data_IF_885819743883
#
_entry.id   IF_885819743883
#
_cell.length_a   1.000
_cell.length_b   1.000
_cell.length_c   1.000
_cell.angle_alpha   90.00
_cell.angle_beta   90.00
_cell.angle_gamma   90.00
#
_symmetry.space_group_name_H-M   'P 1'
#
loop_
_entity.id
_entity.type
_entity.pdbx_description
1 polymer ?
#
# COMPACT_ATOMS: atom_id res chain seq x y z
N UNK A 1 -8.08 -12.17 -15.11
CA UNK A 1 -8.83 -11.28 -14.44
C UNK A 1 -8.07 -9.83 -14.10
N UNK A 2 -9.36 -8.89 -15.06
CA UNK A 2 -9.27 -7.78 -14.95
C UNK A 2 -10.20 -6.91 -13.65
N UNK A 3 -9.63 -5.86 -12.81
CA UNK A 3 -10.12 -5.14 -12.07
C UNK A 3 -9.55 -3.90 -11.84
N UNK A 4 -10.14 -3.06 -11.97
CA UNK A 4 -10.19 -1.22 -11.71
C UNK A 4 -8.76 -1.47 -12.59
N UNK A 5 -8.66 -1.80 -14.06
CA UNK A 5 -7.44 -1.22 -14.68
C UNK A 5 -7.36 -0.43 -15.70
N UNK A 6 -7.77 0.32 -15.65
CA UNK A 6 -8.53 1.58 -16.54
C UNK A 6 -7.20 2.94 -15.83
N UNK A 7 -5.80 3.06 -16.08
CA UNK A 7 -5.10 3.73 -14.94
C UNK A 7 -5.68 5.49 -15.42
N UNK A 8 -6.35 5.64 -16.63
CA UNK A 8 -6.63 7.20 -17.02
C UNK A 8 -8.32 7.33 -16.45
N UNK A 9 -8.79 6.52 -15.46
CA UNK A 9 -9.84 6.28 -14.41
C UNK A 9 -9.42 6.90 -13.32
N UNK A 10 -10.16 8.13 -12.32
CA UNK A 10 -9.65 8.02 -11.16
C UNK A 10 -10.37 6.94 -10.43
N UNK A 11 -10.30 6.32 -9.57
CA UNK A 11 -10.66 5.02 -8.97
C UNK A 11 -10.72 4.72 -7.53
N UNK A 12 -11.83 5.13 -6.29
CA UNK A 12 -12.18 4.97 -5.41
C UNK A 12 -12.25 3.50 -5.04
N UNK A 13 -12.33 2.64 -3.95
CA UNK A 13 -11.94 1.29 -3.52
C UNK A 13 -12.68 1.63 -1.85
N UNK A 14 -13.29 1.43 -1.29
CA UNK A 14 -13.64 0.89 0.06
C UNK A 14 -13.12 0.07 0.51
N UNK A 15 -12.30 -0.54 0.52
CA UNK A 15 -11.73 -1.65 0.84
C UNK A 15 -12.11 -1.84 2.44
N UNK A 16 -12.24 -1.36 3.28
CA UNK A 16 -12.65 -1.52 4.99
C UNK A 16 -13.91 -1.97 5.13
N UNK A 17 -14.90 -1.89 4.20
CA UNK A 17 -16.12 -2.15 3.92
C UNK A 17 -16.49 -4.00 2.94
N UNK A 18 -15.30 -3.88 1.99
CA UNK A 18 -15.28 -5.23 1.68
C UNK A 18 -15.34 -6.77 2.44
N UNK A 19 -15.92 -7.62 1.80
CA UNK A 19 -15.77 -8.59 2.69
C UNK A 19 -14.69 -9.37 2.10
N UNK A 20 -14.16 -10.22 3.19
CA UNK A 20 -12.26 -11.02 2.54
C UNK A 20 -13.13 -12.33 1.29
N UNK A 21 -12.27 -12.43 0.46
CA UNK A 21 -12.03 -13.19 -0.23
C UNK A 21 -10.67 -14.27 -0.03
N UNK A 22 -10.97 -15.54 -0.23
CA UNK A 22 -10.05 -16.90 0.08
C UNK A 22 -9.05 -16.55 -1.21
N UNK A 23 -7.68 -17.01 -0.92
CA UNK A 23 -6.76 -16.80 -2.07
C UNK A 23 -6.97 -18.40 -2.31
N UNK A 24 -6.37 -18.75 -3.11
CA UNK A 24 -6.02 -20.20 -3.55
C UNK A 24 -5.12 -21.23 -2.17
N UNK A 25 -3.80 -19.90 -2.11
CA UNK A 25 -3.44 -20.42 -0.55
C UNK A 25 -4.29 -20.80 0.37
N UNK A 26 -4.00 -21.91 1.39
CA UNK A 26 -4.97 -21.67 2.66
C UNK A 26 -4.43 -20.82 3.48
N UNK A 27 -5.47 -20.27 4.71
CA UNK A 27 -5.10 -19.25 5.09
C UNK A 27 -4.93 -17.78 4.87
N UNK A 28 -4.81 -17.96 3.68
CA UNK A 28 -4.91 -16.23 2.82
C UNK A 28 -6.41 -15.46 2.44
N UNK A 29 -6.45 -14.79 2.55
CA UNK A 29 -7.54 -13.94 2.01
C UNK A 29 -7.44 -12.33 1.87
N UNK A 30 -7.90 -12.18 0.97
CA UNK A 30 -7.34 -10.61 0.00
C UNK A 30 -8.78 -9.89 -0.47
N UNK A 31 -8.53 -8.59 0.17
CA UNK A 31 -9.26 -7.47 -0.76
C UNK A 31 -8.50 -6.96 -1.53
N UNK A 32 -9.27 -7.21 -2.99
CA UNK A 32 -8.47 -7.21 -4.43
C UNK A 32 -8.74 -5.46 -4.64
N UNK A 33 -7.87 -4.61 -4.90
CA UNK A 33 -8.14 -2.84 -5.01
C UNK A 33 -7.99 -2.76 -6.78
N UNK A 34 -6.79 -3.58 -7.19
CA UNK A 34 -6.46 -3.41 -8.47
C UNK A 34 -6.23 -4.39 -9.07
N UNK A 35 -6.14 -5.08 -10.35
CA UNK A 35 -5.66 -6.13 -10.70
C UNK A 35 -5.66 -6.54 -12.33
N UNK A 36 -4.63 -6.75 -12.66
CA UNK A 36 -3.99 -7.13 -14.61
C UNK A 36 -3.73 -8.66 -14.25
N UNK A 37 -4.45 -9.50 -15.16
CA UNK A 37 -3.66 -10.83 -15.08
C UNK A 37 -4.19 -11.59 -14.20
N UNK A 38 -3.86 -12.83 -13.71
CA UNK A 38 -4.32 -14.03 -13.31
C UNK A 38 -3.63 -14.79 -12.19
N UNK A 39 -2.87 -15.45 -11.77
CA UNK A 39 -2.04 -16.04 -10.91
C UNK A 39 -0.33 -14.53 -10.69
N UNK A 40 0.21 -14.70 -11.84
CA UNK A 40 1.40 -13.69 -12.07
C UNK A 40 0.64 -11.96 -12.41
N UNK A 41 -0.01 -11.84 -11.67
CA UNK A 41 -0.46 -10.87 -11.90
C UNK A 41 -0.12 -9.39 -11.40
N UNK A 42 -0.11 -8.37 -12.11
CA UNK A 42 0.09 -6.87 -11.87
C UNK A 42 -1.24 -6.61 -10.83
N UNK A 43 -0.96 -6.26 -9.32
CA UNK A 43 -2.09 -6.04 -8.36
C UNK A 43 -1.60 -5.27 -6.98
N UNK A 44 -2.59 -4.59 -6.99
CA UNK A 44 -3.05 -4.01 -5.45
C UNK A 44 -3.98 -4.97 -5.02
N UNK A 45 -3.50 -5.20 -3.29
CA UNK A 45 -4.66 -5.89 -2.56
C UNK A 45 -4.33 -5.47 -1.19
N UNK A 46 -5.31 -5.32 -0.30
CA UNK A 46 -4.99 -6.16 1.19
C UNK A 46 -5.00 -7.10 0.90
N UNK A 47 -4.09 -8.05 2.08
CA UNK A 47 -3.59 -9.41 2.43
C UNK A 47 -3.89 -9.68 4.03
N UNK A 48 -4.72 -10.83 4.08
CA UNK A 48 -4.83 -11.43 5.32
C UNK A 48 -4.54 -12.53 5.76
N UNK A 49 -3.68 -12.78 6.48
CA UNK A 49 -2.95 -14.51 6.61
C UNK A 49 -3.09 -14.64 8.07
N UNK A 50 -3.74 -16.55 8.10
CA UNK A 50 -4.23 -16.70 9.42
C UNK A 50 -3.03 -16.50 10.35
N UNK A 51 -3.48 -16.84 11.57
CA UNK A 51 -2.63 -17.32 13.04
C UNK A 51 -2.04 -18.81 12.67
N UNK A 52 -0.65 -19.05 12.51
CA UNK A 52 0.47 -20.03 12.41
C UNK A 52 0.43 -20.39 10.63
N UNK A 53 0.10 -19.37 9.81
CA UNK A 53 0.02 -19.31 8.68
C UNK A 53 2.18 -19.30 7.87
N UNK A 54 2.28 -20.65 7.28
CA UNK A 54 3.42 -20.94 6.44
C UNK A 54 3.60 -21.18 5.39
N UNK A 55 4.14 -20.52 4.33
CA UNK A 55 4.04 -20.60 3.12
C UNK A 55 5.75 -21.35 2.32
N UNK A 56 5.55 -22.28 1.19
CA UNK A 56 6.58 -22.73 0.69
C UNK A 56 7.84 -21.41 -0.13
N UNK A 57 8.93 -21.08 -0.37
CA UNK A 57 9.17 -20.40 -0.99
C UNK A 57 9.10 -19.78 -2.39
N UNK A 58 8.99 -18.88 -3.06
CA UNK A 58 8.48 -18.42 -3.83
C UNK A 58 9.00 -17.20 -4.31
N UNK A 59 9.38 -16.42 -5.86
CA UNK A 59 9.36 -15.85 -6.24
C UNK A 59 8.60 -14.62 -6.67
N UNK A 60 9.21 -13.45 -7.03
CA UNK A 60 8.39 -12.26 -7.44
C UNK A 60 8.59 -11.77 -8.74
N UNK A 61 8.74 -12.14 -9.77
CA UNK A 61 9.21 -11.77 -11.44
C UNK A 61 9.05 -10.79 -11.00
N UNK A 62 7.82 -9.74 -10.94
CA UNK A 62 7.99 -8.32 -11.23
C UNK A 62 7.77 -7.23 -10.05
N UNK A 63 8.75 -8.12 -9.00
CA UNK A 63 8.86 -7.70 -7.67
C UNK A 63 7.39 -7.32 -6.77
N UNK A 64 8.04 -7.25 -5.17
CA UNK A 64 6.66 -7.17 -4.37
C UNK A 64 7.23 -5.75 -3.29
N UNK A 65 6.05 -5.13 -3.06
CA UNK A 65 6.24 -4.15 -2.14
C UNK A 65 4.99 -4.25 -0.98
N UNK A 66 5.00 -3.77 -0.12
CA UNK A 66 4.34 -3.90 1.03
C UNK A 66 4.29 -3.16 2.50
N UNK A 67 3.44 -2.67 2.91
CA UNK A 67 3.50 -2.33 4.32
C UNK A 67 2.11 -2.86 5.11
N UNK A 68 3.14 -3.40 6.14
CA UNK A 68 2.07 -4.25 7.43
C UNK A 68 1.37 -3.15 8.10
N UNK A 69 0.02 -3.23 7.72
CA UNK A 69 -1.28 -2.75 8.26
C UNK A 69 -1.25 -3.27 9.57
N UNK A 70 -1.10 -4.41 10.15
CA UNK A 70 -1.70 -5.04 11.45
C UNK A 70 -0.97 -6.24 11.43
N UNK A 71 -0.74 -6.37 12.73
CA UNK A 71 0.13 -8.23 13.24
C UNK A 71 1.75 -7.87 12.78
N UNK A 72 2.36 -9.32 12.46
CA UNK A 72 3.75 -9.26 12.20
C UNK A 72 3.53 -10.58 10.69
N UNK A 73 3.75 -9.63 9.87
CA UNK A 73 4.18 -10.51 8.49
C UNK A 73 6.27 -11.44 9.21
N UNK A 74 6.07 -12.57 8.71
CA UNK A 74 7.20 -13.27 8.66
C UNK A 74 7.81 -13.13 7.81
N UNK A 75 9.39 -13.73 7.45
CA UNK A 75 9.81 -14.80 6.41
C UNK A 75 11.42 -15.09 7.33
N UNK A 76 11.95 -16.42 6.02
CA UNK A 76 13.40 -16.50 6.65
C UNK A 76 14.32 -15.33 6.76
N UNK A 77 13.58 -13.79 6.69
CA UNK A 77 15.16 -12.85 6.96
C UNK A 77 14.61 -12.07 8.14
N UNK A 78 13.44 -12.07 9.02
CA UNK A 78 12.60 -11.52 10.23
C UNK A 78 11.77 -11.72 10.54
N UNK A 79 11.19 -10.58 11.50
CA UNK A 79 10.35 -10.17 11.89
C UNK A 79 9.63 -8.82 11.10
N UNK A 80 8.59 -8.55 10.63
CA UNK A 80 8.12 -7.17 10.20
C UNK A 80 6.87 -7.00 11.05
N UNK A 81 6.67 -6.04 11.97
CA UNK A 81 5.63 -5.85 12.59
C UNK A 81 4.80 -4.53 11.45
N UNK A 82 3.52 -5.07 12.54
CA UNK A 82 2.72 -3.17 12.00
C UNK A 82 3.78 -1.75 11.72
N UNK A 83 3.32 -1.56 10.53
CA UNK A 83 4.08 -0.14 10.18
C UNK A 83 5.20 -0.52 9.42
N UNK A 84 6.09 -1.49 9.37
CA UNK A 84 7.57 -1.97 8.48
C UNK A 84 6.94 -1.82 6.86
N UNK A 85 7.85 -0.95 6.25
CA UNK A 85 7.43 -1.69 4.66
C UNK A 85 8.45 -1.83 3.65
N UNK A 86 8.27 -2.25 3.22
CA UNK A 86 9.26 -3.83 2.52
C UNK A 86 8.96 -3.63 1.00
N UNK A 87 10.37 -3.51 0.15
CA UNK A 87 10.48 -3.73 -1.14
C UNK A 87 11.05 -4.73 -1.86
N UNK A 88 11.00 -5.79 -2.21
CA UNK A 88 11.61 -6.82 -2.63
C UNK A 88 11.77 -6.56 -4.48
N UNK A 89 12.73 -6.00 -5.19
CA UNK A 89 12.66 -6.25 -6.29
C UNK A 89 12.67 -7.33 -7.20
N UNK A 90 12.30 -7.43 -8.56
CA UNK A 90 12.33 -8.31 -9.73
C UNK A 90 13.14 -9.42 -9.19
N UNK A 91 12.53 -10.78 -8.80
CA UNK A 91 13.08 -12.05 -9.45
C UNK A 91 13.61 -12.22 -7.70
N UNK A 92 13.30 -11.51 -6.82
CA UNK A 92 13.78 -11.61 -5.37
C UNK A 92 12.21 -13.02 -4.86
N UNK A 93 12.75 -13.85 -3.97
CA UNK A 93 11.87 -14.70 -3.24
C UNK A 93 11.98 -15.20 -2.06
N UNK A 94 11.37 -15.36 -1.36
CA UNK A 94 10.80 -15.56 0.28
C UNK A 94 10.43 -16.71 0.51
N UNK A 95 9.77 -16.94 1.98
CA UNK A 95 8.80 -17.75 2.49
C UNK A 95 8.32 -17.24 3.46
N UNK A 96 6.88 -16.43 2.82
CA UNK A 96 6.13 -16.08 3.91
C UNK A 96 5.41 -16.88 5.00
N UNK A 97 5.02 -16.21 5.94
CA UNK A 97 4.38 -16.44 7.20
C UNK A 97 3.62 -15.37 8.56
N UNK A 98 3.35 -16.05 9.34
CA UNK A 98 2.71 -14.85 10.44
C UNK A 98 2.43 -16.00 11.52
N UNK A 99 2.70 -16.18 12.81
CA UNK A 99 2.75 -16.81 14.08
C UNK A 99 1.47 -16.15 14.32
N UNK A 100 1.44 -15.00 14.63
CA UNK A 100 0.38 -14.20 15.54
C UNK A 100 -1.21 -13.87 14.15
N UNK A 101 -1.17 -13.90 13.06
CA UNK A 101 -1.39 -13.62 11.69
C UNK A 101 -1.06 -12.05 11.68
N UNK A 102 -1.34 -11.66 10.82
CA UNK A 102 -1.11 -10.41 9.71
C UNK A 102 -1.58 -9.72 8.85
N UNK A 103 -2.04 -8.72 8.30
CA UNK A 103 -2.80 -8.05 7.54
C UNK A 103 -1.48 -6.69 6.94
N UNK A 104 -1.57 -7.09 5.22
CA UNK A 104 -0.44 -6.36 4.72
C UNK A 104 -1.09 -5.44 3.40
N UNK A 105 -0.61 -4.38 3.27
CA UNK A 105 -0.98 -3.99 1.87
C UNK A 105 0.24 -4.01 0.99
N UNK A 106 -0.41 -5.29 -0.05
CA UNK A 106 0.34 -5.40 -1.17
C UNK A 106 0.11 -4.95 -2.75
N UNK A 107 1.66 -4.72 -3.12
CA UNK A 107 1.14 -4.58 -4.82
C UNK A 107 2.79 -5.14 -5.27
N UNK A 108 2.23 -6.15 -6.26
CA UNK A 108 2.94 -6.89 -6.97
C UNK A 108 2.86 -6.46 -8.64
N UNK A 109 4.34 -6.71 -8.78
CA UNK A 109 4.54 -6.58 -10.12
C UNK A 109 4.54 -5.06 -10.85
N UNK A 110 5.23 -4.00 -9.77
CA UNK A 110 4.63 -2.73 -10.44
C UNK A 110 6.21 -1.88 -9.88
N UNK A 111 7.63 -2.77 -9.88
CA UNK A 111 8.78 -2.08 -9.98
C UNK A 111 8.94 -1.71 -11.45
N UNK A 112 9.73 -0.64 -11.60
CA UNK A 112 10.36 0.02 -12.72
C UNK A 112 11.17 -1.30 -13.40
N UNK A 113 11.94 -1.14 -14.63
CA UNK A 113 12.38 -1.84 -15.04
C UNK A 113 14.10 -2.17 -14.70
N UNK A 114 14.62 -1.31 -14.75
CA UNK A 114 15.72 -0.37 -13.95
C UNK A 114 16.23 -1.19 -11.95
N UNK A 115 14.62 -0.75 -11.32
CA UNK A 115 14.40 -1.08 -10.03
C UNK A 115 14.73 -2.31 -9.53
N UNK A 116 16.14 -2.32 -8.46
CA UNK A 116 16.65 -3.53 -8.05
C UNK A 116 16.55 -2.84 -6.42
N UNK A 117 16.47 -1.60 -6.10
CA UNK A 117 16.33 -1.19 -4.63
C UNK A 117 15.34 -2.50 -3.74
N UNK A 118 16.35 -2.92 -2.87
CA UNK A 118 15.19 -3.92 -1.50
C UNK A 118 15.67 -2.99 -0.39
N UNK A 119 14.87 -2.76 0.42
CA UNK A 119 14.28 -2.13 1.42
C UNK A 119 13.29 -2.51 2.24
N UNK A 120 13.77 -2.54 3.66
CA UNK A 120 13.17 -2.81 5.13
C UNK A 120 13.15 -1.74 5.73
N UNK A 121 12.12 -0.46 5.69
CA UNK A 121 11.69 -0.23 6.86
C UNK A 121 11.31 -0.36 8.03
N UNK A 122 11.80 -0.58 9.20
CA UNK A 122 10.98 -0.42 10.84
C UNK A 122 9.84 0.20 10.81
N UNK A 123 8.74 0.27 11.72
CA UNK A 123 8.10 1.12 11.74
C UNK A 123 8.61 2.28 12.33
N UNK A 124 9.80 2.94 13.07
CA UNK A 124 10.13 4.27 13.16
C UNK A 124 10.79 4.75 12.33
N UNK A 125 11.65 3.61 11.26
CA UNK A 125 12.34 4.11 10.10
C UNK A 125 11.62 5.18 9.49
N UNK A 126 12.91 5.98 8.95
CA UNK A 126 12.93 7.15 8.10
C UNK A 126 12.53 8.94 8.37
N UNK A 127 12.97 9.37 7.70
CA UNK A 127 12.97 11.20 7.91
C UNK A 127 11.80 11.78 7.89
N UNK A 128 11.00 12.43 9.31
CA UNK A 128 10.12 13.00 8.99
C UNK A 128 10.32 14.71 8.72
N UNK A 129 9.68 15.12 7.97
CA UNK A 129 10.24 16.23 7.35
C UNK A 129 8.26 17.07 7.10
N UNK A 130 7.94 17.71 7.56
CA UNK A 130 6.51 18.44 6.81
C UNK A 130 6.88 19.00 6.01
N UNK A 131 6.00 18.97 4.88
CA UNK A 131 6.38 19.49 3.29
C UNK A 131 5.56 20.48 3.35
N UNK A 132 4.43 20.55 3.59
CA UNK A 132 3.47 21.59 3.08
C UNK A 132 2.29 22.24 4.28
N UNK A 133 1.66 22.86 4.29
CA UNK A 133 0.74 23.21 5.65
C UNK A 133 -0.34 22.40 5.11
N UNK A 134 -0.91 21.88 6.54
CA UNK A 134 -1.88 20.95 6.88
C UNK A 134 -1.40 18.84 7.02
N UNK A 135 -0.04 18.95 6.40
CA UNK A 135 0.93 18.00 6.59
C UNK A 135 1.66 18.07 8.07
N UNK A 136 1.32 17.54 9.28
CA UNK A 136 2.15 17.41 10.43
C UNK A 136 3.12 16.75 10.65
N UNK A 137 3.34 15.52 9.91
CA UNK A 137 4.47 14.71 9.91
C UNK A 137 4.41 13.81 8.75
N UNK A 138 5.70 13.73 7.92
CA UNK A 138 5.78 13.34 6.76
C UNK A 138 7.23 11.40 6.75
N UNK A 139 6.61 10.67 6.64
CA UNK A 139 7.49 9.62 6.46
C UNK A 139 7.93 9.21 5.65
N UNK A 140 9.30 9.35 5.07
CA UNK A 140 9.73 8.55 3.68
C UNK A 140 9.98 7.17 3.89
N UNK A 141 9.50 6.22 3.16
CA UNK A 141 9.53 5.04 2.68
C UNK A 141 10.39 4.93 1.71
N UNK A 142 10.34 5.55 0.61
CA UNK A 142 10.67 5.32 -0.37
C UNK A 142 11.31 6.46 -1.03
N UNK A 143 12.51 6.69 -1.62
CA UNK A 143 12.49 8.12 -2.30
C UNK A 143 13.66 7.05 -3.45
N UNK A 144 13.09 7.52 -4.85
CA UNK A 144 13.79 7.07 -6.19
C UNK A 144 13.49 8.01 -7.26
N UNK A 145 14.05 7.63 -8.25
CA UNK A 145 14.33 8.32 -9.34
C UNK A 145 12.56 8.75 -9.90
N UNK A 146 11.46 7.52 -10.07
CA UNK A 146 10.67 7.99 -10.66
C UNK A 146 9.41 7.24 -10.08
N UNK A 147 9.83 7.43 -8.53
CA UNK A 147 8.70 7.16 -7.59
C UNK A 147 9.14 7.55 -6.27
N UNK A 148 7.73 7.85 -5.26
CA UNK A 148 8.18 8.27 -4.29
C UNK A 148 7.28 7.81 -3.09
N UNK A 149 7.51 6.92 -1.99
CA UNK A 149 6.56 6.23 -1.31
C UNK A 149 6.58 7.13 0.20
N UNK A 150 5.40 7.69 0.93
CA UNK A 150 5.41 8.48 2.29
C UNK A 150 4.54 7.56 3.10
N UNK A 151 4.35 8.04 4.10
CA UNK A 151 3.38 8.04 5.05
C UNK A 151 3.50 9.28 5.55
N UNK A 152 2.08 10.11 5.52
CA UNK A 152 1.79 11.35 6.62
C UNK A 152 1.00 11.56 7.10
N UNK A 153 0.76 12.54 7.84
CA UNK A 153 -0.32 12.53 8.82
C UNK A 153 -1.17 14.45 8.45
N UNK A 154 -2.38 14.14 8.19
CA UNK A 154 -2.86 15.46 7.89
C UNK A 154 -4.00 15.79 8.70
N UNK A 155 -3.84 17.61 8.76
CA UNK A 155 -4.45 18.08 10.36
C UNK A 155 -5.45 19.09 9.50
N UNK A 156 -5.08 19.27 8.19
CA UNK A 156 -5.95 20.28 7.63
C UNK A 156 -6.18 20.21 6.40
N UNK A 157 -6.90 20.35 5.01
CA UNK A 157 -7.16 20.42 3.79
C UNK A 157 -6.01 20.27 3.27
N UNK A 158 -5.51 19.33 2.04
CA UNK A 158 -4.03 19.42 1.59
C UNK A 158 -4.95 19.56 -0.13
N UNK A 159 -3.82 19.99 -0.55
CA UNK A 159 -3.60 19.91 -1.94
C UNK A 159 -2.39 19.06 -2.63
N UNK A 160 -2.51 17.92 -3.20
CA UNK A 160 -1.35 17.55 -4.21
C UNK A 160 -1.37 17.86 -5.46
N UNK A 161 -0.44 18.76 -6.02
CA UNK A 161 -0.08 18.21 -7.75
C UNK A 161 0.44 17.30 -8.14
N UNK A 162 -0.24 16.32 -8.68
CA UNK A 162 -0.06 15.08 -9.14
C UNK A 162 0.29 14.96 -10.58
N UNK A 163 1.46 15.20 -11.31
CA UNK A 163 1.98 15.40 -12.43
C UNK A 163 2.21 13.63 -13.18
N UNK A 164 2.17 12.79 -12.60
CA UNK A 164 3.05 11.27 -12.96
C UNK A 164 1.71 10.33 -12.68
N UNK A 165 0.54 10.62 -11.73
CA UNK A 165 -0.20 9.65 -11.31
C UNK A 165 -0.34 9.34 -10.00
N UNK A 166 -1.45 9.21 -9.12
CA UNK A 166 -1.54 8.83 -7.50
C UNK A 166 -1.76 7.68 -6.80
N UNK A 167 -0.96 7.42 -6.41
CA UNK A 167 -2.00 5.71 -5.24
C UNK A 167 -1.92 6.62 -4.14
N UNK A 168 -3.18 6.40 -3.27
CA UNK A 168 -3.15 6.45 -1.61
C UNK A 168 -4.22 5.82 -1.12
N UNK A 169 -3.67 5.32 0.49
CA UNK A 169 -4.07 4.08 0.92
C UNK A 169 -4.53 5.18 2.32
N UNK A 170 -5.59 5.20 2.95
CA UNK A 170 -6.10 5.59 4.14
C UNK A 170 -5.68 4.72 5.22
N UNK A 171 -4.69 4.88 6.43
CA UNK A 171 -4.57 4.16 7.47
C UNK A 171 -5.01 4.38 8.21
N UNK A 172 -5.68 5.60 8.88
CA UNK A 172 -6.42 6.11 9.48
C UNK A 172 -7.13 7.00 9.73
N UNK A 173 -8.20 7.42 10.33
CA UNK A 173 -8.61 8.93 10.00
C UNK A 173 -10.10 9.01 8.95
N UNK A 174 -9.66 9.93 8.47
CA UNK A 174 -10.72 9.96 6.94
C UNK A 174 -10.37 11.47 6.37
N UNK A 175 -10.90 11.53 4.76
CA UNK A 175 -11.33 13.21 4.03
C UNK A 175 -12.06 12.73 3.27
N UNK A 176 -12.38 13.56 2.76
CA UNK A 176 -13.59 13.83 1.76
C UNK A 176 -12.63 14.38 0.24
N UNK A 177 -12.54 13.85 -0.52
CA UNK A 177 -12.14 13.57 -2.21
C UNK A 177 -13.19 13.31 -2.92
N UNK A 178 -13.25 14.35 -4.88
CA UNK A 178 -14.09 14.21 -5.01
C UNK A 178 -15.55 13.41 -4.70
N UNK A 179 -15.66 14.37 -3.53
CA UNK A 179 -16.95 14.05 -2.89
C UNK A 179 -17.64 12.77 -2.20
N UNK A 180 -16.25 11.87 -2.31
CA UNK A 180 -16.49 10.69 -2.03
C UNK A 180 -15.68 10.60 -0.51
N UNK A 181 -16.20 10.05 0.70
CA UNK A 181 -15.42 9.98 2.27
C UNK A 181 -14.77 8.66 1.95
N UNK A 182 -13.32 9.08 2.30
CA UNK A 182 -12.15 8.06 2.44
C UNK A 182 -12.06 7.87 3.73
N UNK A 183 -12.24 6.52 4.20
CA UNK A 183 -11.83 6.14 5.36
C UNK A 183 -11.18 5.13 5.68
N UNK A 184 -10.44 4.45 6.87
CA UNK A 184 -9.81 3.52 6.90
C UNK A 184 -9.66 2.66 6.22
N UNK A 185 -8.30 1.99 5.36
CA UNK A 185 -8.43 1.09 3.79
C UNK A 185 -9.15 1.75 3.17
N UNK A 186 -10.07 3.04 2.64
CA UNK A 186 -10.38 3.24 1.46
C UNK A 186 -8.79 3.20 0.74
N UNK A 187 -8.98 3.23 -0.88
CA UNK A 187 -7.71 2.78 -1.43
C UNK A 187 -8.32 4.11 -3.02
N UNK A 188 -7.24 5.30 -3.27
CA UNK A 188 -7.96 5.93 -3.88
C UNK A 188 -6.57 6.27 -5.23
N UNK A 189 -6.77 5.67 -6.83
CA UNK A 189 -5.71 6.38 -6.98
C UNK A 189 -6.59 7.48 -8.43
N UNK A 190 -5.33 8.15 -8.58
CA UNK A 190 -5.71 9.36 -9.25
C UNK A 190 -4.97 9.58 -10.64
N UNK A 191 -5.21 9.51 -12.04
CA UNK A 191 -4.34 9.80 -13.23
C UNK A 191 -3.50 10.57 -13.30
N UNK A 192 -2.61 10.72 -13.66
CA UNK A 192 -1.84 11.81 -14.21
C UNK A 192 -2.54 13.27 -14.99
N UNK A 193 -1.73 14.31 -13.90
CA UNK A 193 -2.44 14.99 -14.26
C UNK A 193 -3.81 15.90 -13.03
N UNK A 194 -4.19 14.63 -12.86
CA UNK A 194 -5.57 15.32 -11.67
C UNK A 194 -4.96 15.27 -10.59
N UNK A 195 -5.17 16.50 -9.80
CA UNK A 195 -4.85 17.18 -8.66
C UNK A 195 -5.50 16.23 -7.70
N UNK A 196 -5.01 16.18 -6.49
CA UNK A 196 -5.68 15.91 -4.91
C UNK A 196 -6.16 16.97 -4.32
N UNK A 197 -7.22 16.62 -4.44
CA UNK A 197 -7.87 18.01 -3.35
C UNK A 197 -8.56 17.61 -1.81
N UNK A 198 -7.78 16.72 -1.05
CA UNK A 198 -8.19 16.29 0.21
C UNK A 198 -8.87 17.17 1.27
N UNK A 199 -10.31 17.03 1.54
CA UNK A 199 -11.05 18.12 2.71
C UNK A 199 -10.81 17.17 4.13
N UNK A 200 -9.85 17.53 4.37
CA UNK A 200 -9.93 16.66 5.86
C UNK A 200 -10.54 17.01 6.94
N UNK A 201 -11.28 16.36 7.47
CA UNK A 201 -12.10 16.50 8.95
C UNK A 201 -10.95 16.77 10.33
N UNK A 202 -11.90 17.17 11.63
CA UNK A 202 -10.94 17.84 12.91
C UNK A 202 -10.44 16.22 13.29
N UNK A 203 -10.76 15.19 12.75
CA UNK A 203 -10.20 13.88 13.36
C UNK A 203 -8.43 13.70 12.68
N UNK A 204 -8.32 14.18 11.59
CA UNK A 204 -7.46 14.26 10.53
C UNK A 204 -7.19 13.00 10.28
N UNK A 205 -6.62 12.50 8.73
CA UNK A 205 -6.01 11.44 8.41
C UNK A 205 -4.77 10.70 8.40
N UNK A 206 -4.33 9.75 8.48
CA UNK A 206 -3.07 9.06 8.32
C UNK A 206 -2.97 8.40 6.87
N UNK A 207 -2.04 8.31 5.92
CA UNK A 207 -2.46 8.17 4.46
C UNK A 207 -1.00 7.17 4.06
N UNK A 208 -1.22 6.77 3.16
CA UNK A 208 0.22 6.03 2.14
C UNK A 208 0.12 6.46 1.18
N UNK A 209 1.42 6.99 0.33
CA UNK A 209 1.22 8.11 -0.40
C UNK A 209 1.90 7.27 -1.37
N UNK A 210 1.95 7.00 -2.93
CA UNK A 210 3.00 6.73 -3.84
C UNK A 210 2.32 7.53 -4.68
#
# INVERSE_FOLDING_TARGET
>A
MRLNDDLSARTVVHAGAMSWVPSPAKGVERRMLFRIGEEKARATSIVRYAPGSRFARHEHPGGEEFLVLEGTFQDETGDFPTGTYVRNPPWTGHAPGSASGCTIFVKLGQFGEADRTRIAQPPEGGTAMPRQPGVTSSRTLFDGANERVVIEEWRSDIELDNPDGLELLVLDGCFVEGGDMLERWSWLRLPAGEPLYAQVGSKGARVWIK
#
